data_IF_698443563455
#
_entry.id   IF_698443563455
#
_cell.length_a   1.000
_cell.length_b   1.000
_cell.length_c   1.000
_cell.angle_alpha   90.00
_cell.angle_beta   90.00
_cell.angle_gamma   90.00
#
_symmetry.space_group_name_H-M   'P 1'
#
loop_
_entity.id
_entity.type
_entity.pdbx_description
1 polymer ?
#
# COMPACT_ATOMS: atom_id res chain seq x y z
N UNK A 1 26.87 -0.09 2.10
CA UNK A 1 26.87 -1.41 1.10
C UNK A 1 28.17 -1.36 -0.06
N UNK A 2 28.64 -0.52 -0.29
CA UNK A 2 29.88 -0.10 -1.22
C UNK A 2 30.95 -0.76 0.11
N UNK A 3 31.27 0.04 0.87
CA UNK A 3 31.89 0.46 2.30
C UNK A 3 32.05 -1.18 2.28
N UNK A 4 31.34 -2.05 2.66
CA UNK A 4 31.36 -3.59 3.17
C UNK A 4 31.89 -3.82 1.88
N UNK A 5 31.34 -4.02 0.29
CA UNK A 5 32.31 -4.73 -0.58
C UNK A 5 33.63 -4.63 -1.30
N UNK A 6 33.70 -3.56 -0.26
CA UNK A 6 35.23 -2.79 -0.67
C UNK A 6 36.59 -3.50 0.26
N UNK A 7 35.40 -3.59 1.60
CA UNK A 7 36.65 -4.61 2.84
C UNK A 7 36.40 -6.06 2.45
N UNK A 8 35.48 -6.77 1.58
CA UNK A 8 35.47 -7.92 1.22
C UNK A 8 36.07 -8.43 0.13
N UNK A 9 36.60 -6.93 -0.75
CA UNK A 9 37.33 -7.33 -1.59
C UNK A 9 35.94 -7.80 -3.14
N UNK A 10 35.25 -6.97 -3.19
CA UNK A 10 33.91 -7.18 -4.20
C UNK A 10 33.93 -6.57 -4.85
N UNK A 11 33.31 -6.65 -5.95
CA UNK A 11 32.59 -5.61 -6.86
C UNK A 11 31.60 -5.69 -6.86
N UNK A 12 30.50 -4.28 -7.41
CA UNK A 12 29.34 -4.83 -7.96
C UNK A 12 29.13 -5.11 -8.97
N UNK A 13 28.05 -5.99 -8.83
CA UNK A 13 27.59 -6.80 -10.35
C UNK A 13 27.47 -5.34 -11.29
N UNK A 14 28.13 -5.91 -12.75
CA UNK A 14 27.58 -4.67 -13.41
C UNK A 14 26.21 -4.29 -14.34
N UNK A 15 26.41 -3.32 -14.53
CA UNK A 15 24.83 -2.99 -15.01
C UNK A 15 24.27 -3.64 -15.71
N UNK A 16 22.97 -4.04 -15.76
CA UNK A 16 22.02 -4.86 -16.54
C UNK A 16 21.82 -4.20 -18.03
N UNK A 17 21.61 -4.91 -19.00
CA UNK A 17 21.22 -5.06 -19.95
C UNK A 17 20.33 -4.15 -20.23
N UNK A 18 20.19 -2.97 -21.26
CA UNK A 18 19.03 -1.79 -21.00
C UNK A 18 17.65 -2.82 -21.19
N UNK A 19 17.37 -3.87 -22.09
CA UNK A 19 16.44 -4.51 -21.97
C UNK A 19 15.75 -5.05 -21.15
N UNK A 20 16.37 -5.60 -19.56
CA UNK A 20 16.70 -6.00 -18.64
C UNK A 20 15.81 -4.96 -18.01
N UNK A 21 16.53 -3.76 -17.91
CA UNK A 21 16.39 -2.60 -17.39
C UNK A 21 15.04 -2.34 -17.36
N UNK A 22 14.54 -1.96 -18.62
CA UNK A 22 13.39 -1.19 -18.92
C UNK A 22 12.01 -2.28 -18.21
N UNK A 23 12.10 -3.50 -18.67
CA UNK A 23 11.52 -4.57 -18.01
C UNK A 23 11.14 -4.41 -16.42
N UNK A 24 12.33 -4.63 -15.62
CA UNK A 24 12.34 -4.73 -14.96
C UNK A 24 11.60 -3.84 -13.88
N UNK A 25 12.25 -2.27 -14.23
CA UNK A 25 11.30 -1.03 -13.46
C UNK A 25 10.25 -1.14 -14.10
N UNK A 26 9.58 -1.57 -15.23
CA UNK A 26 8.42 -1.01 -15.61
C UNK A 26 7.31 -2.29 -14.57
N UNK A 27 7.65 -3.33 -14.82
CA UNK A 27 7.12 -4.37 -13.71
C UNK A 27 7.02 -3.97 -12.55
N UNK A 28 8.01 -3.39 -11.55
CA UNK A 28 8.26 -3.51 -10.32
C UNK A 28 7.42 -1.73 -9.86
N UNK A 29 7.30 -1.15 -11.03
CA UNK A 29 6.73 0.23 -10.52
C UNK A 29 4.87 0.18 -11.60
N UNK A 30 5.10 -0.05 -12.34
CA UNK A 30 3.18 -0.34 -12.73
C UNK A 30 2.60 -1.84 -12.63
N UNK A 31 3.30 -2.58 -12.28
CA UNK A 31 2.94 -4.28 -12.28
C UNK A 31 2.77 -4.45 -14.45
N UNK A 32 3.28 -3.87 -14.93
CA UNK A 32 2.90 -3.83 -16.36
C UNK A 32 4.19 -4.37 -17.05
N UNK A 33 4.20 -5.07 -18.47
CA UNK A 33 5.45 -4.92 -18.98
C UNK A 33 5.46 -3.96 -19.32
N UNK A 34 6.61 -3.80 -20.11
CA UNK A 34 7.11 -2.24 -21.27
C UNK A 34 6.10 -2.96 -22.82
N UNK A 35 5.79 -1.81 -23.08
CA UNK A 35 5.49 -2.06 -24.91
C UNK A 35 6.93 -2.20 -25.56
N UNK A 36 6.63 -2.91 -26.78
CA UNK A 36 7.39 -2.58 -28.08
C UNK A 36 7.76 -1.15 -28.23
N UNK A 37 6.93 -0.43 -28.32
CA UNK A 37 7.74 1.08 -28.52
C UNK A 37 8.42 1.81 -27.56
N UNK A 38 8.13 1.51 -26.31
CA UNK A 38 8.88 1.79 -25.14
C UNK A 38 10.26 1.62 -24.94
N UNK A 39 10.13 0.05 -25.02
CA UNK A 39 11.35 -0.29 -25.08
C UNK A 39 12.50 0.29 -26.46
N UNK A 40 11.52 0.29 -27.41
CA UNK A 40 12.72 0.84 -29.09
C UNK A 40 13.01 2.24 -28.53
N UNK A 41 12.37 3.10 -27.94
CA UNK A 41 12.44 4.23 -27.60
C UNK A 41 13.46 4.70 -26.32
N UNK A 42 14.02 3.47 -25.68
CA UNK A 42 14.39 3.27 -24.55
C UNK A 42 15.80 2.89 -24.79
N UNK A 43 15.83 1.88 -25.99
CA UNK A 43 16.97 1.26 -26.61
C UNK A 43 17.89 2.51 -27.52
N UNK A 44 17.38 2.96 -28.21
CA UNK A 44 17.64 4.15 -29.22
C UNK A 44 17.97 5.49 -28.41
N UNK A 45 17.66 5.90 -26.98
CA UNK A 45 18.07 6.72 -26.37
C UNK A 45 19.47 7.01 -25.73
N UNK A 46 19.82 7.70 -26.36
CA UNK A 46 21.80 7.51 -25.87
C UNK A 46 22.17 8.54 -24.65
N UNK A 47 21.37 8.98 -24.18
CA UNK A 47 21.61 10.36 -23.18
C UNK A 47 21.68 9.92 -22.11
N UNK A 48 22.73 10.25 -21.14
CA UNK A 48 23.02 10.38 -20.09
C UNK A 48 21.62 9.63 -18.71
N UNK A 49 20.87 10.10 -18.77
CA UNK A 49 19.12 10.60 -18.61
C UNK A 49 18.14 9.29 -19.24
N UNK A 50 18.90 8.68 -20.07
CA UNK A 50 18.14 7.63 -20.99
C UNK A 50 16.91 6.96 -19.58
N UNK A 51 17.87 6.61 -18.77
CA UNK A 51 16.78 5.28 -17.78
C UNK A 51 15.95 6.21 -16.51
N UNK A 52 16.21 7.39 -16.16
CA UNK A 52 15.74 8.51 -15.42
C UNK A 52 14.42 8.96 -15.96
N UNK A 53 14.41 9.08 -17.61
CA UNK A 53 13.36 9.43 -18.31
C UNK A 53 12.12 8.39 -18.09
N UNK A 54 12.85 6.86 -18.32
CA UNK A 54 11.44 6.03 -18.19
C UNK A 54 11.20 5.64 -16.61
N UNK A 55 12.26 6.36 -15.51
CA UNK A 55 11.48 5.71 -14.38
C UNK A 55 9.77 7.23 -13.93
N UNK A 56 10.98 8.69 -14.95
CA UNK A 56 9.89 9.76 -14.45
C UNK A 56 8.30 9.27 -15.21
N UNK A 57 8.50 8.93 -16.38
CA UNK A 57 7.33 8.55 -17.14
C UNK A 57 6.86 7.49 -15.95
N UNK A 58 7.16 6.17 -15.68
CA UNK A 58 5.82 5.35 -14.81
C UNK A 58 6.01 5.37 -13.88
N UNK A 59 6.40 6.71 -13.25
CA UNK A 59 5.95 7.25 -11.87
C UNK A 59 5.07 8.08 -12.25
N UNK A 60 4.35 8.74 -13.21
CA UNK A 60 3.71 9.58 -13.65
C UNK A 60 2.43 9.01 -14.24
N UNK A 61 2.74 7.69 -14.10
CA UNK A 61 0.90 6.61 -14.95
C UNK A 61 0.63 6.74 -13.66
N UNK A 62 -0.81 6.52 -14.12
CA UNK A 62 -2.01 5.80 -12.88
C UNK A 62 -2.23 4.61 -12.57
N UNK A 63 -1.36 3.96 -13.58
CA UNK A 63 -0.54 2.31 -12.93
C UNK A 63 0.28 2.56 -11.99
N UNK A 64 0.73 3.28 -11.63
CA UNK A 64 1.60 3.55 -10.47
C UNK A 64 0.87 3.38 -9.14
N UNK A 65 -0.07 3.78 -9.07
CA UNK A 65 -0.98 4.41 -7.79
C UNK A 65 -1.75 2.80 -7.79
N UNK A 66 -2.22 2.16 -8.80
CA UNK A 66 -2.41 0.68 -8.88
C UNK A 66 -1.54 -0.36 -8.69
N UNK A 67 -0.21 -0.30 -8.94
CA UNK A 67 0.94 -1.65 -8.35
C UNK A 67 1.17 -1.17 -6.86
N UNK A 68 1.56 0.23 -6.46
CA UNK A 68 2.36 -0.04 -4.85
C UNK A 68 1.34 0.11 -3.98
N UNK A 69 -0.60 0.44 -4.68
CA UNK A 69 -1.93 0.53 -3.79
C UNK A 69 -1.94 -1.22 -3.30
N UNK A 70 -1.58 -2.00 -4.10
CA UNK A 70 -1.52 -3.54 -3.53
C UNK A 70 -1.13 -4.25 -2.31
N UNK A 71 0.30 -3.64 -2.44
CA UNK A 71 0.80 -3.80 -0.95
C UNK A 71 0.24 -3.22 0.26
N UNK A 72 -0.46 -2.10 0.18
CA UNK A 72 -1.16 -1.20 1.05
C UNK A 72 -2.09 -2.17 1.65
N UNK A 73 -3.01 -2.44 0.83
CA UNK A 73 -4.18 -2.96 0.47
C UNK A 73 -4.08 -4.47 1.49
N UNK A 74 -3.17 -4.99 1.59
CA UNK A 74 -2.64 -6.23 2.01
C UNK A 74 -2.56 -5.96 3.51
N UNK A 75 -1.28 -4.90 3.64
CA UNK A 75 -1.38 -4.43 5.13
C UNK A 75 -2.50 -3.92 5.87
N UNK A 76 -3.21 -3.34 4.94
CA UNK A 76 -4.99 -2.73 5.40
C UNK A 76 -6.06 -3.42 5.64
N UNK A 77 -5.64 -4.82 5.50
CA UNK A 77 -6.62 -5.91 5.26
C UNK A 77 -7.51 -5.65 4.50
N UNK A 78 -7.71 -4.98 3.83
CA UNK A 78 -8.81 -4.68 2.05
C UNK A 78 -9.19 -6.50 2.05
N UNK A 79 -10.61 -6.42 1.69
CA UNK A 79 -10.94 -6.98 0.85
C UNK A 79 -12.45 -7.14 0.52
N UNK A 80 -13.24 -7.54 -0.79
CA UNK A 80 -14.31 -7.35 -1.15
C UNK A 80 -15.65 -7.94 -0.66
N UNK A 81 -14.67 -8.96 0.94
CA UNK A 81 -16.16 -9.38 1.01
C UNK A 81 -15.96 -9.16 2.84
N UNK A 82 -16.96 -9.15 3.85
CA UNK A 82 -16.62 -9.74 4.83
C UNK A 82 -16.28 -9.93 5.49
N UNK A 83 -15.96 -11.25 5.03
CA UNK A 83 -15.13 -12.74 6.03
C UNK A 83 -16.63 -13.41 7.32
N UNK A 84 -15.70 -14.26 7.92
CA UNK A 84 -16.26 -15.36 8.54
C UNK A 84 -17.65 -16.19 7.70
N UNK A 85 -18.51 -17.29 8.16
CA UNK A 85 -19.30 -17.96 7.34
C UNK A 85 -19.93 -17.03 6.77
N UNK A 86 -20.45 -16.28 7.25
CA UNK A 86 -21.84 -15.30 5.95
C UNK A 86 -21.53 -14.02 5.66
N UNK A 87 -20.24 -14.76 4.31
CA UNK A 87 -19.36 -14.12 3.71
C UNK A 87 -19.84 -13.10 2.48
N UNK A 88 -20.37 -11.81 3.01
CA UNK A 88 -20.98 -11.04 2.08
C UNK A 88 -19.91 -10.20 1.71
N UNK A 89 -20.61 -9.35 0.33
CA UNK A 89 -19.73 -8.53 -0.67
C UNK A 89 -19.89 -7.29 0.16
N UNK A 90 -18.56 -5.86 0.02
CA UNK A 90 -18.91 -4.77 1.07
C UNK A 90 -18.28 -4.12 -0.16
N UNK A 91 -18.97 -3.07 0.22
CA UNK A 91 -18.69 -1.38 -0.68
C UNK A 91 -17.75 -1.05 0.23
N UNK A 92 -16.38 -1.06 -0.41
CA UNK A 92 -15.15 -0.57 0.56
C UNK A 92 -14.69 -0.24 -0.56
N UNK A 93 -14.70 -0.29 -2.13
CA UNK A 93 -14.01 0.39 -3.02
C UNK A 93 -13.80 2.08 -3.26
N UNK A 94 -14.43 2.73 -2.58
CA UNK A 94 -14.06 4.54 -2.34
C UNK A 94 -12.96 4.34 -1.72
N UNK A 95 -12.62 3.60 -0.85
CA UNK A 95 -10.96 3.57 0.21
C UNK A 95 -9.97 3.10 -0.39
N UNK A 96 -10.14 2.16 -1.45
CA UNK A 96 -9.23 1.57 -2.47
C UNK A 96 -8.68 2.40 -3.56
N UNK A 97 -10.04 3.33 -3.64
CA UNK A 97 -9.90 3.92 -4.80
C UNK A 97 -9.15 5.21 -4.65
N UNK A 98 -8.76 6.32 -3.45
CA UNK A 98 -8.39 7.13 -2.22
C UNK A 98 -7.38 6.59 -2.01
N UNK A 99 -6.78 5.34 -1.38
CA UNK A 99 -5.12 5.00 -1.51
C UNK A 99 -4.88 4.76 -3.19
N UNK A 100 -5.24 4.50 -4.26
CA UNK A 100 -4.58 4.52 -5.79
C UNK A 100 -4.40 6.04 -5.48
N UNK A 101 -5.67 7.06 -5.69
CA UNK A 101 -5.07 7.93 -5.77
C UNK A 101 -4.07 9.00 -4.86
N UNK A 102 -4.23 8.54 -3.69
CA UNK A 102 -3.07 8.95 -2.72
C UNK A 102 -1.23 8.69 -3.08
N UNK A 103 -1.07 7.18 -3.54
CA UNK A 103 0.06 7.39 -3.95
C UNK A 103 0.01 8.16 -5.41
N UNK A 104 -0.88 8.05 -6.46
CA UNK A 104 -0.55 8.79 -7.92
C UNK A 104 -0.29 10.20 -7.27
N UNK A 105 -0.97 11.11 -6.16
CA UNK A 105 -0.62 12.54 -5.93
C UNK A 105 0.88 12.68 -5.54
N UNK A 106 0.98 11.46 -4.80
CA UNK A 106 2.60 11.56 -3.90
C UNK A 106 2.37 12.28 -2.72
N UNK A 107 1.02 11.91 -1.99
CA UNK A 107 0.77 11.99 -0.55
C UNK A 107 1.71 12.26 0.16
N UNK A 108 2.32 13.15 0.80
CA UNK A 108 2.97 13.12 2.00
C UNK A 108 2.91 12.03 3.20
N UNK A 109 3.76 11.55 3.26
CA UNK A 109 3.37 10.24 4.52
C UNK A 109 2.48 10.80 5.42
N UNK A 110 3.12 11.66 6.42
CA UNK A 110 2.32 12.70 7.26
C UNK A 110 1.06 12.56 7.44
N UNK A 111 0.88 13.13 5.73
CA UNK A 111 -1.00 13.70 5.66
C UNK A 111 -1.51 12.28 5.74
N UNK A 112 -0.86 11.20 4.97
CA UNK A 112 -1.57 10.13 4.74
C UNK A 112 -2.03 9.21 5.56
N UNK A 113 -0.86 9.32 6.90
CA UNK A 113 -1.33 8.80 7.95
C UNK A 113 -2.33 9.46 8.67
N UNK A 114 -2.90 10.72 8.78
CA UNK A 114 -3.65 11.57 9.39
C UNK A 114 -4.83 11.18 8.79
N UNK A 115 -5.07 11.54 7.53
CA UNK A 115 -6.52 11.03 7.00
C UNK A 115 -6.69 9.71 7.39
N UNK A 116 -5.81 8.36 7.59
CA UNK A 116 -6.70 7.51 7.20
C UNK A 116 -6.74 6.96 8.66
N UNK A 117 -5.84 7.38 9.94
CA UNK A 117 -6.40 7.46 11.29
C UNK A 117 -7.22 8.31 11.48
N UNK A 118 -8.00 9.59 11.27
CA UNK A 118 -8.53 10.92 12.05
C UNK A 118 -9.20 11.52 11.02
N UNK A 119 -9.07 10.96 9.36
CA UNK A 119 -9.58 12.18 8.38
C UNK A 119 -11.12 12.73 8.91
N UNK A 120 -11.63 11.89 9.67
CA UNK A 120 -13.36 12.19 10.02
C UNK A 120 -13.20 13.27 11.52
N UNK A 121 -12.32 13.18 12.09
CA UNK A 121 -11.71 14.16 13.29
C UNK A 121 -11.49 15.76 12.60
N UNK A 122 -10.50 15.57 11.93
CA UNK A 122 -9.92 16.61 11.18
C UNK A 122 -11.70 18.05 11.24
N UNK A 123 -10.69 19.12 10.76
CA UNK A 123 -11.79 20.28 10.93
C UNK A 123 -12.25 20.36 10.19
N UNK A 124 -13.99 20.56 9.75
CA UNK A 124 -14.71 20.28 8.76
C UNK A 124 -13.85 19.57 7.72
N UNK A 125 -14.19 17.89 7.71
CA UNK A 125 -13.45 17.12 6.97
C UNK A 125 -14.13 17.05 5.64
N UNK A 126 -13.53 16.88 4.44
CA UNK A 126 -13.85 16.48 3.20
C UNK A 126 -14.59 15.32 3.18
N UNK A 127 -15.00 15.09 1.86
CA UNK A 127 -15.45 13.97 1.51
C UNK A 127 -14.60 12.83 1.49
N UNK A 128 -13.00 13.05 0.35
CA UNK A 128 -11.83 12.11 0.45
C UNK A 128 -11.49 11.89 2.05
N UNK A 129 -11.06 13.02 3.19
CA UNK A 129 -10.59 12.07 4.31
C UNK A 129 -11.90 11.88 5.06
N UNK A 130 -12.78 11.71 5.14
CA UNK A 130 -14.21 10.59 5.52
C UNK A 130 -13.81 9.71 4.74
N UNK A 131 -13.74 9.40 3.69
CA UNK A 131 -13.24 8.02 2.97
C UNK A 131 -12.51 7.84 3.25
N UNK A 132 -10.84 8.19 3.65
CA UNK A 132 -9.64 7.81 4.14
C UNK A 132 -9.65 7.14 5.16
N UNK A 133 -10.60 7.76 6.43
CA UNK A 133 -10.70 6.92 7.63
C UNK A 133 -11.15 5.76 7.50
N UNK A 134 -12.14 5.08 6.20
CA UNK A 134 -12.17 4.25 6.08
C UNK A 134 -11.25 2.61 6.83
N UNK A 135 -9.87 3.29 6.33
CA UNK A 135 -9.03 2.05 7.28
C UNK A 135 -9.33 1.56 8.21
N UNK A 136 -9.95 1.93 9.22
CA UNK A 136 -10.70 1.46 10.39
C UNK A 136 -11.72 0.06 9.97
N UNK A 137 -12.44 0.59 9.05
CA UNK A 137 -13.45 -0.30 8.49
C UNK A 137 -12.84 -1.53 7.77
N UNK A 138 -11.46 -1.56 7.58
CA UNK A 138 -11.36 -2.91 6.59
C UNK A 138 -11.60 -4.28 7.45
N UNK A 139 -11.52 -3.96 8.78
CA UNK A 139 -11.04 -5.44 9.42
C UNK A 139 -13.05 -6.05 9.34
N UNK A 140 -12.80 -7.48 9.46
CA UNK A 140 -14.12 -8.42 9.51
C UNK A 140 -15.27 -8.39 10.14
N UNK A 141 -16.26 -8.05 9.08
CA UNK A 141 -17.42 -7.85 9.86
C UNK A 141 -18.10 -9.10 9.81
N UNK A 142 -18.95 -9.46 11.39
CA UNK A 142 -19.62 -10.21 11.37
C UNK A 142 -21.30 -10.16 10.95
N UNK A 143 -21.67 -10.66 9.95
CA UNK A 143 -23.20 -10.52 10.25
C UNK A 143 -24.27 -11.82 10.80
N UNK A 144 -23.43 -12.50 10.96
CA UNK A 144 -24.02 -13.80 11.36
C UNK A 144 -25.10 -13.64 12.35
N UNK A 145 -26.23 -14.75 12.16
CA UNK A 145 -27.47 -14.81 13.07
C UNK A 145 -26.70 -15.23 14.62
N UNK A 146 -27.03 -14.51 15.67
CA UNK A 146 -26.62 -15.23 16.79
C UNK A 146 -25.33 -14.89 16.98
N UNK A 147 -24.85 -13.62 16.47
CA UNK A 147 -23.40 -12.48 17.08
C UNK A 147 -23.82 -12.08 18.42
N UNK A 148 -22.74 -12.11 19.30
CA UNK A 148 -22.85 -11.32 20.63
C UNK A 148 -22.23 -10.35 20.48
N UNK A 149 -22.90 -8.90 20.48
CA UNK A 149 -22.62 -8.07 20.26
C UNK A 149 -21.48 -7.23 21.25
N UNK A 150 -21.59 -7.61 22.21
CA UNK A 150 -20.49 -7.68 23.08
C UNK A 150 -18.68 -8.12 23.05
N UNK A 151 -19.32 -9.39 22.62
CA UNK A 151 -18.09 -10.26 21.80
C UNK A 151 -17.52 -9.68 20.70
N UNK A 152 -18.01 -9.66 19.37
CA UNK A 152 -17.99 -8.67 18.00
C UNK A 152 -17.14 -7.80 18.54
N UNK A 153 -17.61 -6.82 19.40
CA UNK A 153 -17.09 -5.87 19.89
C UNK A 153 -15.44 -5.91 20.43
N UNK A 154 -15.63 -6.64 21.07
CA UNK A 154 -13.97 -7.02 21.66
C UNK A 154 -13.02 -7.68 20.45
N UNK A 155 -13.67 -8.47 19.70
CA UNK A 155 -12.99 -8.45 18.58
C UNK A 155 -12.60 -7.68 17.62
N UNK A 156 -13.63 -7.32 17.24
CA UNK A 156 -13.53 -6.19 16.09
C UNK A 156 -12.27 -4.83 16.49
N UNK A 157 -12.29 -4.35 17.63
CA UNK A 157 -11.67 -3.42 18.67
C UNK A 157 -10.40 -4.17 18.56
N UNK A 158 -9.98 -4.97 19.15
CA UNK A 158 -8.47 -5.80 19.07
C UNK A 158 -8.35 -5.98 17.86
N UNK A 159 -8.64 -6.58 16.82
CA UNK A 159 -8.17 -6.47 15.40
C UNK A 159 -7.95 -5.43 14.89
N UNK A 160 -8.77 -3.91 15.13
CA UNK A 160 -8.17 -2.52 14.51
C UNK A 160 -6.88 -2.31 15.10
N UNK A 161 -7.06 -2.44 16.86
CA UNK A 161 -5.52 -2.32 17.61
C UNK A 161 -4.46 -2.65 16.72
N UNK A 162 -4.51 -4.49 16.46
CA UNK A 162 -3.51 -4.63 15.94
C UNK A 162 -2.72 -4.84 14.87
N UNK A 163 -3.66 -4.42 14.07
CA UNK A 163 -3.72 -3.73 12.59
C UNK A 163 -2.92 -2.30 12.37
N UNK A 164 -3.21 -1.80 13.15
CA UNK A 164 -2.73 -0.21 13.64
C UNK A 164 -1.21 -0.35 13.95
N UNK A 165 -1.23 -1.66 15.27
CA UNK A 165 0.66 -1.38 15.87
C UNK A 165 1.17 -1.86 14.77
N UNK A 166 0.81 -3.16 13.87
CA UNK A 166 1.36 -3.50 12.97
C UNK A 166 2.05 -2.63 11.72
N UNK A 167 0.87 -2.08 11.46
CA UNK A 167 1.06 -1.25 9.94
C UNK A 167 1.61 0.26 10.40
N UNK A 168 1.78 0.91 11.16
CA UNK A 168 2.11 2.43 11.82
C UNK A 168 3.37 2.31 12.90
N UNK A 169 3.12 1.04 13.86
CA UNK A 169 4.51 0.78 14.35
C UNK A 169 5.27 -0.15 14.21
N UNK A 170 5.45 -1.41 13.51
CA UNK A 170 5.97 -1.90 13.31
C UNK A 170 5.85 -2.96 14.08
N UNK A 171 4.71 -3.20 15.12
CA UNK A 171 5.03 -3.75 16.69
C UNK A 171 3.74 -4.72 16.28
N UNK A 172 4.06 -6.31 17.41
CA UNK A 172 2.80 -6.98 17.56
C UNK A 172 1.92 -6.60 18.83
N UNK A 173 0.95 -6.12 19.02
CA UNK A 173 0.09 -5.94 20.03
C UNK A 173 -1.05 -6.91 20.46
N UNK A 174 -1.07 -8.22 19.61
CA UNK A 174 -1.97 -9.39 20.13
C UNK A 174 -2.21 -10.21 21.52
N UNK A 175 -0.59 -9.57 22.07
CA UNK A 175 -0.60 -10.36 23.46
C UNK A 175 -1.77 -9.49 24.82
N UNK A 176 -1.77 -8.08 24.28
CA UNK A 176 -2.60 -7.09 24.62
C UNK A 176 -4.21 -7.34 24.77
N UNK A 177 -4.87 -8.39 23.89
CA UNK A 177 -5.75 -8.98 23.91
C UNK A 177 -6.71 -9.47 25.11
N UNK A 178 -5.13 -10.21 25.85
CA UNK A 178 -5.66 -10.89 27.31
C UNK A 178 -4.50 -10.70 28.65
N UNK A 179 -4.01 -9.67 28.20
CA UNK A 179 -2.69 -8.94 29.16
C UNK A 179 -2.71 -7.64 28.98
N UNK A 180 -2.75 -7.13 30.45
CA UNK A 180 -2.42 -5.61 30.73
C UNK A 180 -0.70 -5.33 29.93
N UNK A 181 -0.46 -4.61 29.06
CA UNK A 181 1.36 -4.38 28.83
C UNK A 181 1.38 -2.92 29.02
N UNK A 182 1.59 -2.43 30.38
CA UNK A 182 2.05 -1.07 30.83
C UNK A 182 1.63 -0.29 29.71
#
# INVERSE_FOLDING_TARGET
ILARLDNEGLAPAPEAAKETLIRRVSLDLTGLPPTPAEVEAFLADSSEKAYEKVVDRLLKSPHYGERMTVDWLDAARFADTNGYQVDRDRELWPWRDWVMGAFNRNLPFDQFTIEQRAGDLLPQPTVDQRIATGFHRNHMMNEEGGVIAEEFLAEYTADRVETTAAVWLGQTFNCCRCHDHK
#
